data_IF_919320148049
#
_entry.id   IF_919320148049
#
_cell.length_a   1.000
_cell.length_b   1.000
_cell.length_c   1.000
_cell.angle_alpha   90.00
_cell.angle_beta   90.00
_cell.angle_gamma   90.00
#
_symmetry.space_group_name_H-M   'P 1'
#
loop_
_entity.id
_entity.type
_entity.pdbx_description
1 polymer ?
#
# COMPACT_ATOMS: atom_id res chain seq x y z
N UNK A 1 8.63 -1.96 -9.98
CA UNK A 1 9.36 -1.11 -9.07
C UNK A 1 10.41 -0.19 -10.33
N UNK A 2 9.74 -0.46 -11.52
CA UNK A 2 10.92 0.75 -12.44
C UNK A 2 10.47 2.45 -11.93
N UNK A 3 9.11 2.06 -11.21
CA UNK A 3 8.86 3.86 -11.05
C UNK A 3 9.29 4.75 -9.86
N UNK A 4 9.98 3.22 -8.98
CA UNK A 4 10.74 3.60 -7.80
C UNK A 4 12.07 3.96 -7.76
N UNK A 5 12.55 3.46 -9.18
CA UNK A 5 13.64 3.95 -9.27
C UNK A 5 14.11 4.58 -10.16
N UNK A 6 12.90 5.22 -11.07
CA UNK A 6 13.01 6.70 -11.65
C UNK A 6 12.38 7.87 -10.84
N UNK A 7 12.36 7.72 -9.49
CA UNK A 7 11.96 8.88 -8.66
C UNK A 7 13.79 8.97 -7.46
N UNK A 8 14.64 7.47 -7.68
CA UNK A 8 15.57 7.92 -7.09
C UNK A 8 16.03 7.07 -7.77
N UNK A 9 16.97 7.49 -9.06
CA UNK A 9 18.05 6.73 -9.73
C UNK A 9 19.65 6.58 -8.53
N UNK A 10 20.09 5.53 -8.01
CA UNK A 10 21.25 5.09 -7.52
C UNK A 10 20.69 5.23 -5.83
N UNK A 11 19.66 4.77 -5.27
CA UNK A 11 19.88 5.02 -3.89
C UNK A 11 20.11 3.25 -3.07
N UNK A 12 20.97 3.73 -2.30
CA UNK A 12 21.62 2.67 -1.60
C UNK A 12 20.99 1.79 -1.27
N UNK A 13 19.44 1.47 -0.88
CA UNK A 13 18.80 0.64 -0.37
C UNK A 13 18.46 -0.62 -1.58
N UNK A 14 19.16 -1.31 -1.14
CA UNK A 14 19.26 -3.14 -2.04
C UNK A 14 17.71 -3.48 -2.62
N UNK A 15 17.11 -3.77 -3.48
CA UNK A 15 16.01 -3.61 -3.98
C UNK A 15 14.85 -4.57 -2.97
N UNK A 16 15.80 -5.78 -2.66
CA UNK A 16 15.12 -6.76 -1.66
C UNK A 16 14.87 -6.34 -0.11
N UNK A 17 15.57 -5.04 0.06
CA UNK A 17 14.97 -3.99 1.70
C UNK A 17 13.68 -3.69 0.91
N UNK A 18 13.20 -3.01 -0.59
CA UNK A 18 12.41 -2.43 -1.06
C UNK A 18 11.00 -3.33 -0.76
N UNK A 19 11.35 -4.43 -1.72
CA UNK A 19 10.12 -5.64 -1.66
C UNK A 19 10.05 -6.20 -0.33
N UNK A 20 10.33 -6.08 0.55
CA UNK A 20 10.22 -6.36 2.10
C UNK A 20 9.53 -5.14 2.79
N UNK A 21 9.69 -4.13 2.10
CA UNK A 21 8.88 -2.86 2.73
C UNK A 21 7.39 -3.16 1.80
N UNK A 22 7.24 -3.22 1.13
CA UNK A 22 6.21 -4.20 0.02
C UNK A 22 5.42 -4.67 0.96
N UNK A 23 6.18 -5.81 1.10
CA UNK A 23 5.17 -6.72 1.75
C UNK A 23 5.06 -6.69 3.40
N UNK A 24 5.49 -5.82 3.89
CA UNK A 24 5.61 -5.18 5.01
C UNK A 24 3.92 -4.58 5.25
N UNK A 25 4.10 -3.38 4.07
CA UNK A 25 2.70 -2.53 4.52
C UNK A 25 1.54 -3.40 3.78
N UNK A 26 1.86 -4.11 2.48
CA UNK A 26 0.45 -5.09 1.97
C UNK A 26 0.07 -5.70 3.26
N UNK A 27 0.65 -6.28 4.27
CA UNK A 27 0.70 -7.42 5.10
C UNK A 27 -0.01 -6.44 6.24
N UNK A 28 0.18 -4.93 6.82
CA UNK A 28 -0.41 -3.85 7.59
C UNK A 28 -1.99 -3.68 6.39
N UNK A 29 -1.74 -3.30 5.74
CA UNK A 29 -3.24 -2.63 5.10
C UNK A 29 -4.01 -3.95 4.88
N UNK A 30 -3.64 -5.57 4.63
CA UNK A 30 -4.91 -6.40 4.53
C UNK A 30 -5.33 -6.41 5.97
N UNK A 31 -4.77 -6.42 6.95
CA UNK A 31 -4.99 -6.86 8.47
C UNK A 31 -6.08 -5.59 8.70
N UNK A 32 -5.65 -4.11 8.93
CA UNK A 32 -6.05 -3.19 8.69
C UNK A 32 -7.52 -2.71 7.90
N UNK A 33 -7.64 -2.99 6.55
CA UNK A 33 -8.18 -2.14 5.81
C UNK A 33 -8.99 -3.42 5.02
N UNK A 34 -8.82 -4.22 4.51
CA UNK A 34 -9.75 -5.90 3.69
C UNK A 34 -9.84 -6.64 4.57
N UNK A 35 -9.35 -7.22 5.75
CA UNK A 35 -9.65 -8.26 6.73
C UNK A 35 -11.21 -7.78 7.18
N UNK A 36 -11.33 -6.88 7.67
CA UNK A 36 -12.34 -6.16 7.88
C UNK A 36 -13.84 -6.00 7.24
N UNK A 37 -13.44 -5.54 6.13
CA UNK A 37 -14.03 -5.10 5.06
C UNK A 37 -14.81 -5.89 4.21
N UNK A 38 -14.46 -7.25 4.73
CA UNK A 38 -15.68 -8.36 3.68
C UNK A 38 -15.33 -8.39 2.21
N UNK A 39 -13.72 -7.38 1.80
CA UNK A 39 -13.75 -7.67 0.43
C UNK A 39 -12.82 -8.75 -0.27
N UNK A 40 -13.65 -9.70 0.07
CA UNK A 40 -13.18 -10.91 -0.73
C UNK A 40 -12.14 -11.42 -1.94
N UNK A 41 -12.36 -10.67 -2.61
CA UNK A 41 -11.86 -10.13 -4.15
C UNK A 41 -10.35 -10.10 -4.15
N UNK A 42 -9.53 -10.05 -2.57
CA UNK A 42 -8.33 -10.03 -2.91
C UNK A 42 -7.33 -10.77 -1.87
N UNK A 43 -8.71 -11.67 -1.46
CA UNK A 43 -7.48 -12.50 -0.27
C UNK A 43 -6.04 -13.40 -1.42
N UNK A 44 -6.12 -13.39 -2.28
CA UNK A 44 -4.72 -14.20 -3.01
C UNK A 44 -3.99 -13.37 -3.64
N UNK A 45 -4.11 -11.98 -3.40
CA UNK A 45 -3.42 -10.95 -3.65
C UNK A 45 -2.30 -9.89 -3.20
N UNK A 46 -1.53 -9.56 -3.74
CA UNK A 46 -0.68 -8.86 -2.65
C UNK A 46 0.47 -8.94 -2.71
N UNK A 47 1.74 -8.31 -2.34
CA UNK A 47 3.31 -8.58 -2.24
C UNK A 47 3.65 -9.31 -1.03
N UNK A 48 2.74 -9.28 -0.01
CA UNK A 48 2.40 -10.12 1.21
C UNK A 48 2.31 -11.71 1.03
N UNK A 49 1.58 -12.04 -0.10
CA UNK A 49 1.48 -13.51 -0.51
C UNK A 49 2.26 -13.78 -1.53
N UNK A 50 2.59 -12.82 -2.46
CA UNK A 50 3.58 -12.96 -3.59
C UNK A 50 5.02 -13.25 -3.06
N UNK A 51 5.45 -12.58 -2.10
CA UNK A 51 7.15 -12.70 -1.11
C UNK A 51 7.49 -14.22 -1.30
N UNK A 52 6.67 -15.70 -0.86
CA UNK A 52 7.55 -16.73 -0.70
C UNK A 52 7.68 -17.02 -2.06
N UNK A 53 7.09 -16.73 -3.10
CA UNK A 53 7.41 -17.36 -4.54
C UNK A 53 8.27 -16.18 -5.21
N UNK A 54 8.58 -15.01 -4.50
CA UNK A 54 10.10 -14.02 -5.47
C UNK A 54 9.13 -13.23 -5.83
N UNK A 55 8.90 -12.32 -5.06
CA UNK A 55 7.34 -10.79 -5.66
C UNK A 55 8.97 -10.73 -6.92
N UNK A 56 7.49 -10.56 -7.97
CA UNK A 56 8.03 -10.25 -9.47
C UNK A 56 7.51 -8.71 -9.54
N UNK A 57 7.90 -8.04 -10.65
CA UNK A 57 7.78 -6.79 -10.95
C UNK A 57 5.84 -6.66 -11.36
N UNK A 58 5.57 -8.36 -12.46
CA UNK A 58 4.27 -7.98 -12.74
C UNK A 58 3.58 -8.35 -11.76
N UNK A 59 3.81 -8.49 -10.59
CA UNK A 59 2.51 -9.43 -9.33
C UNK A 59 1.75 -8.18 -9.33
N UNK A 60 0.16 -8.14 -8.89
CA UNK A 60 -0.61 -7.96 -8.88
C UNK A 60 -0.43 -7.32 -7.25
N UNK A 61 -0.24 -6.05 -6.78
CA UNK A 61 0.07 -5.80 -5.18
C UNK A 61 -1.62 -5.41 -4.81
N UNK A 62 -1.52 -5.71 -3.28
CA UNK A 62 -2.59 -5.81 -3.13
C UNK A 62 -3.93 -4.53 -3.03
N UNK A 63 -3.06 -3.50 -2.96
CA UNK A 63 -3.86 -2.13 -3.56
C UNK A 63 -4.41 -2.25 -5.06
N UNK A 64 -5.93 -2.00 -5.08
CA UNK A 64 -6.20 -1.52 -6.37
C UNK A 64 -5.94 -0.22 -6.85
N UNK A 65 -5.73 0.24 -8.32
CA UNK A 65 -5.85 1.59 -9.16
C UNK A 65 -7.47 1.55 -8.43
N UNK A 66 -7.19 3.07 -8.78
CA UNK A 66 -6.55 3.94 -8.94
C UNK A 66 -5.33 4.33 -7.55
N UNK A 67 -5.38 3.58 -6.59
CA UNK A 67 -4.67 3.92 -5.51
C UNK A 67 -3.40 3.00 -5.00
N UNK A 68 -2.88 2.31 -6.28
CA UNK A 68 -1.73 1.73 -6.37
C UNK A 68 -0.19 3.14 -6.08
N UNK A 69 -0.72 4.39 -6.21
CA UNK A 69 0.03 5.56 -6.48
C UNK A 69 0.78 5.46 -5.06
N UNK A 70 -0.02 5.07 -3.86
CA UNK A 70 0.25 5.00 -2.52
C UNK A 70 1.54 4.22 -2.44
N UNK A 71 1.58 3.02 -2.93
CA UNK A 71 3.56 2.84 -3.09
C UNK A 71 4.55 2.84 -3.28
N UNK A 72 4.66 3.81 -4.51
CA UNK A 72 6.21 5.17 -4.86
C UNK A 72 6.10 5.64 -3.16
N UNK A 73 5.26 6.53 -3.04
CA UNK A 73 4.86 7.25 -1.84
C UNK A 73 5.62 6.86 -0.59
N UNK A 74 5.44 5.90 -0.13
CA UNK A 74 5.71 4.68 1.14
C UNK A 74 7.00 4.32 0.81
N UNK A 75 7.05 3.81 -0.60
CA UNK A 75 8.96 3.30 -0.79
C UNK A 75 9.72 4.89 -0.57
N UNK A 76 9.51 5.97 -1.36
CA UNK A 76 10.88 7.11 -1.09
C UNK A 76 10.34 7.27 0.53
N UNK A 77 9.56 7.43 1.11
CA UNK A 77 9.30 8.09 2.57
C UNK A 77 10.24 6.61 3.29
N UNK A 78 10.09 5.11 3.10
CA UNK A 78 11.12 4.62 3.77
C UNK A 78 12.08 4.73 3.50
N UNK A 79 12.84 5.21 2.57
CA UNK A 79 14.30 4.84 1.66
C UNK A 79 14.77 6.94 2.66
N UNK A 80 14.41 7.94 2.72
CA UNK A 80 14.00 8.66 3.61
C UNK A 80 14.40 8.60 4.69
N UNK A 81 13.25 7.80 5.31
CA UNK A 81 13.59 7.18 6.67
C UNK A 81 15.18 6.52 7.16
N UNK A 82 15.36 5.92 6.39
CA UNK A 82 16.76 4.79 6.32
C UNK A 82 17.84 5.71 5.74
N UNK A 83 17.59 7.51 5.20
CA UNK A 83 18.57 8.00 4.95
C UNK A 83 18.78 9.27 6.02
N UNK A 84 17.89 8.84 7.01
CA UNK A 84 17.96 9.93 7.93
C UNK A 84 17.18 11.84 7.62
N UNK A 85 16.33 11.41 6.06
CA UNK A 85 16.33 12.69 5.75
C UNK A 85 14.63 13.07 6.18
N UNK A 86 14.42 13.60 7.39
CA UNK A 86 12.76 13.31 7.82
C UNK A 86 12.52 14.74 7.69
N UNK A 87 12.77 15.50 7.04
CA UNK A 87 11.78 16.51 5.92
C UNK A 87 11.28 16.17 4.98
N UNK A 88 12.08 15.11 3.97
CA UNK A 88 11.41 14.63 3.13
C UNK A 88 10.51 13.40 3.19
N UNK A 89 11.03 12.48 4.02
CA UNK A 89 10.63 11.67 5.34
C UNK A 89 9.12 11.94 5.40
N UNK A 90 9.03 13.60 6.22
CA UNK A 90 7.49 13.87 6.56
C UNK A 90 6.78 14.40 4.95
N UNK A 91 7.08 14.89 3.85
CA UNK A 91 6.46 15.21 2.99
C UNK A 91 5.87 14.16 1.94
N UNK A 92 6.72 13.00 1.41
CA UNK A 92 6.01 11.37 1.64
C UNK A 92 5.41 11.12 2.10
N UNK A 93 5.35 10.93 3.65
CA UNK A 93 4.23 10.41 4.16
C UNK A 93 2.94 11.28 4.75
N UNK A 94 3.12 12.18 4.27
CA UNK A 94 2.17 13.31 3.94
C UNK A 94 0.88 12.75 2.64
N UNK A 95 1.54 12.18 1.56
CA UNK A 95 1.31 12.03 -0.19
C UNK A 95 0.70 10.09 0.43
N UNK A 96 1.69 9.56 1.18
CA UNK A 96 0.84 8.21 1.73
C UNK A 96 -0.34 8.39 2.14
N UNK A 97 -0.53 9.10 3.50
CA UNK A 97 -1.57 9.06 4.43
C UNK A 97 -2.90 10.12 3.93
N UNK A 98 -2.40 10.86 2.63
CA UNK A 98 -3.53 10.70 2.22
C UNK A 98 -4.22 10.18 1.04
N UNK A 99 -4.13 9.31 0.38
CA UNK A 99 -4.40 8.40 -0.86
C UNK A 99 -5.09 7.00 0.50
N UNK A 100 -4.44 7.22 1.43
CA UNK A 100 -4.56 5.73 2.53
C UNK A 100 -6.13 6.30 2.63
N UNK A 101 -6.11 7.72 3.10
CA UNK A 101 -7.76 7.96 4.05
C UNK A 101 -8.55 8.08 2.87
N UNK A 102 -8.32 8.23 1.37
CA UNK A 102 -9.15 7.84 0.11
C UNK A 102 -9.18 6.44 0.30
N UNK A 103 -8.70 5.80 -0.62
CA UNK A 103 -8.43 4.03 0.02
C UNK A 103 -9.14 4.00 1.07
N UNK A 104 -9.47 4.44 1.92
CA UNK A 104 -10.16 3.92 3.29
C UNK A 104 -11.82 4.28 3.24
N UNK A 105 -11.90 5.71 2.74
CA UNK A 105 -13.08 5.82 2.50
C UNK A 105 -13.80 5.41 1.26
N UNK A 106 -12.68 5.06 0.11
CA UNK A 106 -13.61 3.69 -1.01
C UNK A 106 -14.12 2.60 -0.66
N UNK A 107 -12.95 2.26 0.77
CA UNK A 107 -13.87 0.35 0.89
C UNK A 107 -14.87 0.58 1.86
N UNK A 108 -14.90 1.52 2.58
CA UNK A 108 -16.17 2.00 3.42
C UNK A 108 -17.64 2.10 2.25
N UNK A 109 -17.23 3.04 1.86
CA UNK A 109 -18.39 2.72 0.48
C UNK A 109 -18.71 1.61 -0.65
N UNK A 110 -17.41 1.02 -0.69
CA UNK A 110 -17.75 -0.31 -1.70
C UNK A 110 -18.48 -1.70 -0.43
N UNK A 111 -17.88 -1.27 0.68
CA UNK A 111 -18.27 -2.24 1.81
C UNK A 111 -19.87 -1.68 2.48
N UNK A 112 -20.15 -0.77 2.17
CA UNK A 112 -21.93 -0.65 2.13
C UNK A 112 -22.59 -1.98 2.22
N UNK A 113 -23.22 -2.05 3.54
CA UNK A 113 -24.05 -3.12 3.39
C UNK A 113 -24.90 -2.81 2.28
N UNK A 114 -25.14 -4.10 1.16
CA UNK A 114 -26.20 -3.60 0.15
C UNK A 114 -27.59 -3.58 1.02
N UNK A 115 -28.07 -2.11 0.60
CA UNK A 115 -29.43 -1.66 0.94
C UNK A 115 -30.25 -2.60 1.87
N UNK A 116 -30.05 -2.42 2.88
CA UNK A 116 -31.12 -3.11 4.03
C UNK A 116 -31.00 -2.78 5.27
N UNK A 117 -30.41 -1.94 5.68
CA UNK A 117 -30.04 -1.34 7.35
C UNK A 117 -30.83 -0.08 7.32
N UNK A 118 -32.24 -0.35 7.94
CA UNK A 118 -33.39 0.26 8.39
C UNK A 118 -32.33 0.56 9.83
N UNK A 119 -32.10 1.93 9.95
CA UNK A 119 -31.61 2.55 11.17
C UNK A 119 -33.23 2.83 11.91
N UNK A 120 -33.43 1.93 13.63
CA UNK A 120 -34.31 2.11 14.14
C UNK A 120 -33.68 2.79 15.31
N UNK A 121 -34.58 4.15 15.59
CA UNK A 121 -33.92 4.82 16.97
C UNK A 121 -34.13 4.02 18.05
#
# INVERSE_FOLDING_TARGET
MERAEELRPGSRVAARTRQRWLCEVDGMLREKFFRPSSADSREGVGADIAWDNGLRDDDVLLVPPPFDSLYPHYLCAMTDAALGENDRYAGEQAQYNSILAELAAWLRRKNLPARGCSWRW
#
